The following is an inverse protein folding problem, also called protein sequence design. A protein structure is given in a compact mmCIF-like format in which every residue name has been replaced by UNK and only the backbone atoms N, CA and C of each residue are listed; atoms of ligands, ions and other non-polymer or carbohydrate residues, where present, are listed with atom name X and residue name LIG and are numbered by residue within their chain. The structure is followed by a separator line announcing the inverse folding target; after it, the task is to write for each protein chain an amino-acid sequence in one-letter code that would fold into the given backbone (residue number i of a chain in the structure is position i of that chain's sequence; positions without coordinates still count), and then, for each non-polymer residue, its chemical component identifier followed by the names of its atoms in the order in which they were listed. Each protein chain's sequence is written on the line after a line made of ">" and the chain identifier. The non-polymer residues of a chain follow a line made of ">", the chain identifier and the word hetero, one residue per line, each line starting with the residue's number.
data_IF_369279940972
#
_entry.id   IF_369279940972
#
_cell.length_a   1.000
_cell.length_b   1.000
_cell.length_c   1.000
_cell.angle_alpha   90.00
_cell.angle_beta   90.00
_cell.angle_gamma   90.00
#
_symmetry.space_group_name_H-M   'P 1'
#
loop_
_entity.id
_entity.type
_entity.pdbx_description
1 polymer ?
#
# COMPACT_ATOMS: atom_id res chain seq x y z
N UNK A 1 -15.27 7.12 12.97
CA UNK A 1 -15.24 6.01 11.96
C UNK A 1 -15.04 6.63 10.62
N UNK A 2 -13.43 6.85 9.93
CA UNK A 2 -13.15 7.68 9.41
C UNK A 2 -13.84 6.99 7.93
N UNK A 3 -14.88 7.61 7.37
CA UNK A 3 -15.17 7.01 6.21
C UNK A 3 -14.51 7.74 4.71
N UNK A 4 -13.64 7.84 5.13
CA UNK A 4 -12.25 8.57 4.07
C UNK A 4 -12.06 7.05 2.89
N UNK A 5 -12.33 7.35 1.64
CA UNK A 5 -12.39 5.69 0.49
C UNK A 5 -10.99 5.91 0.50
N UNK A 6 -9.89 7.28 0.71
CA UNK A 6 -8.72 6.73 0.25
C UNK A 6 -7.79 6.00 1.49
N UNK A 7 -8.23 6.65 3.04
CA UNK A 7 -7.92 5.10 3.75
C UNK A 7 -8.12 4.20 3.83
N UNK A 8 -9.15 3.75 3.56
CA UNK A 8 -9.94 2.15 3.53
C UNK A 8 -9.13 1.64 1.89
N UNK A 9 -8.69 2.25 0.62
CA UNK A 9 -7.68 1.65 -0.01
C UNK A 9 -6.50 1.79 0.45
N UNK A 10 -5.66 2.32 1.31
CA UNK A 10 -4.25 2.91 1.72
C UNK A 10 -4.09 1.09 2.17
N UNK A 11 -5.51 1.21 3.39
CA UNK A 11 -5.09 0.49 4.19
C UNK A 11 -5.12 -1.12 3.60
N UNK A 12 -5.67 -1.37 2.30
CA UNK A 12 -6.11 -2.59 1.66
C UNK A 12 -4.29 -2.79 0.98
N UNK A 13 -3.73 -2.00 0.33
CA UNK A 13 -2.52 -1.81 0.06
C UNK A 13 -1.60 -2.24 0.77
N UNK A 14 -1.52 -1.46 1.57
CA UNK A 14 -0.53 -1.61 2.87
C UNK A 14 -0.46 -3.06 3.48
N UNK A 15 -1.79 -3.53 3.65
CA UNK A 15 -2.53 -4.75 3.95
C UNK A 15 -2.09 -6.08 3.15
N UNK A 16 -2.05 -5.85 1.48
CA UNK A 16 -1.28 -6.72 0.71
C UNK A 16 0.03 -6.73 0.64
N UNK A 17 1.14 -5.75 0.66
CA UNK A 17 2.42 -5.83 0.74
C UNK A 17 2.42 -6.72 1.81
N UNK A 18 2.23 -6.39 3.18
CA UNK A 18 2.72 -7.33 4.40
C UNK A 18 2.05 -8.56 4.00
N UNK A 19 0.87 -8.71 4.33
CA UNK A 19 0.10 -10.39 4.20
C UNK A 19 0.07 -11.24 2.74
N UNK A 20 0.34 -10.43 1.48
CA UNK A 20 0.20 -11.02 0.20
C UNK A 20 1.00 -10.90 -0.23
N UNK A 21 1.97 -10.25 0.09
CA UNK A 21 3.30 -10.01 -0.54
C UNK A 21 4.97 -10.13 0.55
N UNK A 22 4.37 -10.28 1.74
CA UNK A 22 5.60 -11.10 2.92
C UNK A 22 6.64 -9.99 3.45
N UNK A 23 6.09 -8.72 2.64
CA UNK A 23 7.21 -7.44 2.63
C UNK A 23 7.25 -6.60 4.39
N UNK A 24 8.14 -6.60 4.22
CA UNK A 24 8.63 -6.04 6.18
C UNK A 24 8.91 -4.57 5.90
N UNK A 25 9.54 -4.00 7.07
CA UNK A 25 10.29 -2.60 6.87
C UNK A 25 11.21 -2.46 5.81
N UNK A 26 11.45 -1.55 5.31
CA UNK A 26 12.66 -1.17 4.12
C UNK A 26 12.71 -2.24 2.80
N UNK A 27 11.47 -3.20 2.44
CA UNK A 27 11.22 -4.09 1.42
C UNK A 27 10.15 -3.14 0.78
N UNK A 28 10.66 -3.34 -0.31
CA UNK A 28 9.34 -2.81 -1.28
C UNK A 28 9.20 -3.49 -2.69
N UNK A 29 8.34 -2.99 -3.18
CA UNK A 29 7.81 -3.65 -4.69
C UNK A 29 7.71 -2.91 -5.54
N UNK A 30 7.97 -3.27 -6.92
CA UNK A 30 7.48 -1.93 -8.32
C UNK A 30 5.95 -1.18 -7.97
N UNK A 31 6.04 -0.29 -8.35
CA UNK A 31 4.91 0.65 -8.41
C UNK A 31 4.39 -0.30 -9.18
N UNK A 32 4.71 -0.61 -10.66
CA UNK A 32 3.44 -1.07 -11.57
C UNK A 32 3.13 -2.61 -11.23
N UNK A 33 4.53 -3.78 -10.59
CA UNK A 33 3.59 -4.52 -10.18
C UNK A 33 2.80 -4.47 -9.18
N UNK A 34 2.55 -3.26 -8.22
CA UNK A 34 1.71 -3.29 -7.19
C UNK A 34 -0.12 -3.02 -8.12
N UNK A 35 0.63 -2.04 -9.15
CA UNK A 35 -0.88 -1.57 -9.71
C UNK A 35 -1.07 -2.70 -10.76
N UNK A 36 -0.29 -3.09 -11.03
CA UNK A 36 -1.13 -4.73 -11.84
C UNK A 36 -1.41 -5.65 -11.04
N UNK A 37 -1.12 -6.14 -9.67
CA UNK A 37 -1.54 -6.64 -8.60
C UNK A 37 -3.73 -5.97 -8.81
N UNK A 38 -3.18 -4.51 -8.15
CA UNK A 38 -4.56 -3.91 -7.82
C UNK A 38 -5.39 -4.13 -8.78
N UNK A 39 -5.39 -3.96 -10.31
CA UNK A 39 -5.93 -4.28 -11.41
C UNK A 39 -6.63 -6.12 -11.11
N UNK A 40 -5.61 -6.43 -11.00
CA UNK A 40 -6.10 -8.02 -11.08
C UNK A 40 -7.32 -8.48 -10.30
N UNK A 41 -6.81 -8.20 -8.49
CA UNK A 41 -7.52 -8.78 -7.31
C UNK A 41 -8.56 -7.72 -7.53
N UNK A 42 -9.05 -6.72 -7.51
CA UNK A 42 -9.90 -5.93 -7.20
C UNK A 42 -10.86 -5.32 -8.57
N UNK A 43 -10.13 -5.88 -9.80
CA UNK A 43 -11.25 -5.20 -11.02
C UNK A 43 -11.49 -3.74 -10.97
N UNK A 44 -10.16 -3.40 -10.60
CA UNK A 44 -10.62 -1.70 -10.30
C UNK A 44 -10.11 -0.89 -11.14
N UNK A 45 -9.87 0.25 -11.21
CA UNK A 45 -9.22 1.29 -11.88
C UNK A 45 -8.11 2.31 -11.16
N UNK A 46 -7.25 2.72 -12.08
CA UNK A 46 -6.22 2.99 -11.29
C UNK A 46 -6.27 4.42 -10.51
N UNK A 47 -7.39 5.15 -10.64
CA UNK A 47 -7.50 6.56 -9.93
C UNK A 47 -7.70 6.38 -8.19
N UNK A 48 -8.38 5.38 -8.05
CA UNK A 48 -8.57 4.43 -7.07
C UNK A 48 -7.28 3.79 -5.55
N UNK A 49 -6.24 3.43 -6.50
CA UNK A 49 -5.23 3.18 -6.30
C UNK A 49 -4.23 4.28 -6.16
N UNK A 50 -4.16 5.15 -7.01
CA UNK A 50 -3.18 6.18 -6.81
C UNK A 50 -3.60 7.26 -6.13
N UNK A 51 -5.31 7.16 -5.33
CA UNK A 51 -5.30 7.84 -4.26
C UNK A 51 -5.54 7.13 -2.72
N UNK A 52 -5.15 5.83 -3.16
CA UNK A 52 -4.93 5.53 -1.81
C UNK A 52 -3.30 5.37 -1.19
N UNK A 53 -2.46 5.18 -2.19
CA UNK A 53 -0.85 5.25 -2.47
C UNK A 53 -0.76 6.60 -2.01
N UNK A 54 -1.20 7.48 -2.57
CA UNK A 54 -1.04 8.90 -2.38
C UNK A 54 -1.21 9.41 -0.73
N UNK A 55 -2.41 8.54 -0.21
CA UNK A 55 -3.20 8.59 1.62
C UNK A 55 -1.84 8.07 2.01
N UNK A 56 -1.76 6.81 1.85
CA UNK A 56 -0.70 5.86 2.63
C UNK A 56 0.79 6.50 2.69
N UNK A 57 1.24 7.05 1.33
CA UNK A 57 2.77 7.85 1.55
C UNK A 57 2.16 9.16 2.83
N UNK A 58 1.33 9.68 2.61
CA UNK A 58 0.68 10.88 3.26
C UNK A 58 0.63 10.27 4.76
N UNK A 59 0.23 9.45 4.86
CA UNK A 59 0.29 8.49 6.45
C UNK A 59 1.77 8.01 7.15
N UNK A 60 3.02 8.11 5.83
CA UNK A 60 3.87 7.43 5.99
C UNK A 60 3.70 5.97 6.59
N UNK A 61 2.90 5.47 5.81
CA UNK A 61 2.81 4.19 5.32
C UNK A 61 3.66 3.23 4.50
N UNK A 62 3.53 4.07 3.61
CA UNK A 62 4.72 3.72 2.26
C UNK A 62 5.25 4.72 2.17
N UNK A 63 6.72 4.67 1.52
CA UNK A 63 7.63 5.45 1.00
C UNK A 63 7.83 5.28 -0.64
N UNK A 64 8.08 6.21 -1.46
CA UNK A 64 8.64 6.32 -2.99
C UNK A 64 9.89 5.99 -2.58
N UNK A 65 11.12 4.78 -2.94
CA UNK A 65 11.85 4.61 -3.33
C UNK A 65 12.56 5.03 -4.40
N UNK A 66 13.67 4.43 -4.62
CA UNK A 66 14.01 5.02 -6.28
C UNK A 66 13.66 3.69 -7.31
N UNK A 67 14.03 4.23 -8.46
CA UNK A 67 13.07 3.68 -9.43
C UNK A 67 12.08 2.83 -9.46
N UNK A 68 11.13 3.67 -9.21
CA UNK A 68 9.73 3.74 -8.85
C UNK A 68 9.47 2.64 -7.75
N UNK A 69 9.91 2.65 -6.69
CA UNK A 69 9.23 1.51 -5.66
C UNK A 69 8.94 1.92 -4.76
N UNK A 70 7.74 0.83 -4.19
CA UNK A 70 6.85 1.58 -2.99
C UNK A 70 7.44 0.53 -2.02
N UNK A 71 8.15 1.41 -0.90
CA UNK A 71 9.03 0.57 0.04
C UNK A 71 7.79 1.05 1.13
N UNK A 72 7.73 -0.41 2.17
CA UNK A 72 7.03 -0.53 3.74
C UNK A 72 7.78 0.13 4.89
N UNK A 73 7.30 1.14 5.21
CA UNK A 73 7.47 1.87 6.03
C UNK A 73 6.99 0.87 8.03
N UNK A 74 8.36 1.23 8.84
CA UNK A 74 7.68 0.73 10.11
C UNK A 74 6.30 0.94 10.61
N UNK A 75 5.91 2.22 10.32
CA UNK A 75 4.18 2.37 10.25
C UNK A 75 3.25 1.33 9.33
N UNK A 76 3.66 1.35 8.61
CA UNK A 76 3.13 0.32 7.27
C UNK A 76 3.22 -0.82 7.58
N UNK A 77 4.45 -1.30 7.83
CA UNK A 77 4.30 -2.86 8.47
C UNK A 77 3.77 -3.03 9.60
N UNK A 78 3.56 -2.37 10.64
CA UNK A 78 2.63 -2.25 12.18
C UNK A 78 1.42 -2.03 11.59
N UNK A 79 1.05 -1.30 10.52
CA UNK A 79 -0.38 -1.81 10.19
C UNK A 79 -1.51 -2.17 8.82
N UNK A 80 -0.22 -2.64 8.48
CA UNK A 80 -0.32 -3.75 7.23
C UNK A 80 -0.44 -5.24 7.88
N UNK A 81 0.70 -5.72 8.77
CA UNK A 81 0.74 -6.77 10.02
C UNK A 81 0.05 -7.15 10.91
N UNK A 82 -0.54 -6.08 11.96
CA UNK A 82 -0.85 -5.96 13.10
C UNK A 82 -1.02 -7.74 13.81
N UNK A 83 -0.57 -7.75 15.00
CA UNK A 83 -1.37 -8.26 15.97
C UNK A 83 -1.45 -6.77 16.90
N UNK A 84 -2.50 -6.55 17.55
CA UNK A 84 -2.91 -5.94 18.64
C UNK A 84 -2.21 -6.12 19.93
#
# INVERSE_FOLDING_TARGET
>A
MSTDPAESIARHIVRHLVRGLGKTEGEGVPLQKLRHWWVLSLGQRGDAFDLGLDYASHCQWVAHGPDGMILLTDLGSTKGGRPS
#
